data_IF_597345935033
#
_entry.id   IF_597345935033
#
_cell.length_a   1.000
_cell.length_b   1.000
_cell.length_c   1.000
_cell.angle_alpha   90.00
_cell.angle_beta   90.00
_cell.angle_gamma   90.00
#
_symmetry.space_group_name_H-M   'P 1'
#
loop_
_entity.id
_entity.type
_entity.pdbx_description
1 polymer ?
#
# COMPACT_ATOMS: atom_id res chain seq x y z
N UNK A 1 17.15 16.45 9.07
CA UNK A 1 17.96 15.02 8.20
C UNK A 1 19.12 14.84 8.50
N UNK A 2 19.73 14.23 9.50
CA UNK A 2 20.93 14.06 10.14
C UNK A 2 21.70 13.06 8.63
N UNK A 3 20.88 12.23 8.22
CA UNK A 3 21.68 11.23 6.83
C UNK A 3 22.20 11.94 5.95
N UNK A 4 21.27 13.01 5.52
CA UNK A 4 22.07 14.47 4.52
C UNK A 4 23.09 15.51 4.87
N UNK A 5 23.52 14.93 5.80
CA UNK A 5 24.66 16.47 6.51
C UNK A 5 25.75 15.75 6.27
N UNK A 6 27.11 15.69 5.71
CA UNK A 6 28.35 15.53 5.87
C UNK A 6 28.77 14.76 6.99
N UNK A 7 29.31 13.75 6.75
CA UNK A 7 30.25 13.09 8.13
C UNK A 7 31.01 14.47 8.41
N UNK A 8 30.67 14.11 10.12
CA UNK A 8 31.11 15.07 11.08
C UNK A 8 33.27 15.30 11.04
N UNK A 9 33.82 15.96 11.46
CA UNK A 9 35.44 15.15 10.99
C UNK A 9 35.70 14.35 11.80
N UNK A 10 34.99 13.85 12.94
CA UNK A 10 35.09 12.74 13.55
C UNK A 10 34.61 11.19 12.97
N UNK A 11 33.98 11.66 12.01
CA UNK A 11 33.94 10.20 11.15
C UNK A 11 34.88 10.08 9.80
N UNK A 12 35.77 11.21 9.78
CA UNK A 12 36.28 11.22 8.21
C UNK A 12 38.38 10.17 8.37
N UNK A 13 37.86 8.80 9.28
CA UNK A 13 39.17 8.53 9.26
C UNK A 13 38.71 7.11 9.94
N UNK A 14 40.02 6.72 8.99
CA UNK A 14 39.82 4.67 8.84
C UNK A 14 38.72 4.21 8.51
N UNK A 15 38.67 2.67 9.34
CA UNK A 15 37.38 2.18 9.07
C UNK A 15 35.71 2.09 9.41
N UNK A 16 35.90 3.26 9.89
CA UNK A 16 34.34 4.03 10.38
C UNK A 16 33.58 4.95 9.53
N UNK A 17 35.19 5.43 8.62
CA UNK A 17 34.71 6.06 7.18
C UNK A 17 34.14 5.06 6.07
N UNK A 18 34.79 4.22 5.93
CA UNK A 18 34.50 3.08 4.72
C UNK A 18 33.22 2.43 4.96
N UNK A 19 33.09 2.33 6.50
CA UNK A 19 31.96 1.12 7.15
C UNK A 19 30.93 2.17 6.38
N UNK A 20 30.91 3.71 6.58
CA UNK A 20 29.69 4.71 6.72
C UNK A 20 29.54 4.94 5.19
N UNK A 21 30.33 5.46 4.32
CA UNK A 21 30.62 5.28 2.97
C UNK A 21 29.69 3.76 2.28
N UNK A 22 30.12 2.80 3.02
CA UNK A 22 29.30 1.62 2.01
C UNK A 22 28.12 1.60 2.36
N UNK A 23 27.31 1.85 3.95
CA UNK A 23 25.82 1.62 4.49
C UNK A 23 25.31 3.02 3.66
N UNK A 24 25.94 4.02 3.13
CA UNK A 24 25.17 5.51 2.36
C UNK A 24 24.80 4.48 0.94
N UNK A 25 25.58 3.98 0.09
CA UNK A 25 26.12 3.55 -0.75
C UNK A 25 24.58 2.56 -0.77
N UNK A 26 24.00 1.52 0.36
CA UNK A 26 23.46 0.38 0.31
C UNK A 26 22.23 0.93 0.58
N UNK A 27 21.78 2.06 1.02
CA UNK A 27 20.68 2.34 1.70
C UNK A 27 20.11 3.81 1.72
N UNK A 28 21.27 4.70 1.13
CA UNK A 28 21.05 6.07 0.82
C UNK A 28 19.53 6.78 -0.03
N UNK A 29 18.99 5.70 -0.91
CA UNK A 29 18.17 5.94 -1.63
C UNK A 29 17.23 5.68 -1.10
N UNK A 30 16.86 4.42 -0.23
CA UNK A 30 15.58 4.07 0.48
C UNK A 30 15.44 4.90 1.45
N UNK A 31 16.43 5.07 2.54
CA UNK A 31 16.53 6.11 3.88
C UNK A 31 15.77 7.83 3.06
N UNK A 32 16.66 7.87 1.70
CA UNK A 32 16.03 9.52 1.45
C UNK A 32 14.58 9.29 1.36
N UNK A 33 13.84 8.17 0.49
CA UNK A 33 12.87 8.51 0.36
C UNK A 33 11.77 8.13 1.72
N UNK A 34 12.55 7.48 2.66
CA UNK A 34 11.90 6.87 3.47
C UNK A 34 11.46 8.38 4.44
N UNK A 35 12.38 9.62 4.12
CA UNK A 35 12.16 10.47 5.13
C UNK A 35 11.39 11.72 4.24
N UNK A 36 11.51 11.43 3.04
CA UNK A 36 10.46 11.97 1.97
C UNK A 36 9.08 12.10 2.39
N UNK A 37 8.59 11.15 2.46
CA UNK A 37 7.44 10.39 2.41
C UNK A 37 6.92 9.90 3.21
N UNK A 38 7.27 9.41 4.77
CA UNK A 38 6.77 9.01 5.38
C UNK A 38 5.75 9.62 6.05
N UNK A 39 5.87 11.34 6.52
CA UNK A 39 4.66 11.97 7.22
C UNK A 39 3.54 12.65 5.56
N UNK A 40 4.08 12.14 4.95
CA UNK A 40 2.85 12.23 3.84
C UNK A 40 1.78 11.32 4.02
N UNK A 41 2.78 9.94 3.28
CA UNK A 41 1.94 8.89 3.51
C UNK A 41 0.92 8.20 4.53
N UNK A 42 1.47 8.81 6.10
CA UNK A 42 1.01 8.38 7.46
C UNK A 42 -0.03 9.46 7.43
N UNK A 43 0.22 10.75 7.00
CA UNK A 43 -1.28 11.64 6.81
C UNK A 43 -2.54 11.31 6.44
N UNK A 44 -1.97 11.01 4.88
CA UNK A 44 -2.82 10.46 3.90
C UNK A 44 -4.02 9.40 4.24
N UNK A 45 -2.94 8.31 4.86
CA UNK A 45 -3.74 7.23 5.67
C UNK A 45 -4.79 7.48 6.32
N UNK A 46 -4.33 8.36 7.79
CA UNK A 46 -5.28 9.23 8.45
C UNK A 46 -6.70 9.88 7.93
N UNK A 47 -6.43 10.95 6.81
CA UNK A 47 -6.91 11.50 6.24
C UNK A 47 -7.89 10.45 5.51
N UNK A 48 -7.52 9.31 4.96
CA UNK A 48 -8.61 8.02 4.62
C UNK A 48 -9.32 7.67 5.18
N UNK A 49 -8.70 7.10 6.34
CA UNK A 49 -9.63 6.81 7.69
C UNK A 49 -10.62 7.42 8.12
N UNK A 50 -10.44 8.82 8.01
CA UNK A 50 -11.16 9.96 8.62
C UNK A 50 -12.63 10.00 7.59
N UNK A 51 -12.39 9.65 6.02
CA UNK A 51 -13.22 10.09 5.25
C UNK A 51 -14.19 8.48 5.25
N UNK A 52 -13.45 7.73 5.63
CA UNK A 52 -13.82 6.39 5.27
C UNK A 52 -14.93 6.03 6.71
N UNK A 53 -14.63 6.54 7.81
CA UNK A 53 -15.75 6.58 9.07
C UNK A 53 -16.70 7.54 8.64
N UNK A 54 -16.50 8.63 8.28
CA UNK A 54 -17.56 9.20 8.17
C UNK A 54 -18.98 8.59 7.13
N UNK A 55 -18.06 8.51 5.50
CA UNK A 55 -18.42 8.20 4.63
C UNK A 55 -20.07 6.61 5.22
N UNK A 56 -19.36 5.77 6.08
CA UNK A 56 -19.87 4.45 6.97
C UNK A 56 -20.75 4.74 7.94
N UNK A 57 -20.50 5.74 8.59
CA UNK A 57 -21.50 6.48 9.81
C UNK A 57 -22.10 6.98 9.46
N UNK A 58 -22.41 8.05 8.48
CA UNK A 58 -23.10 9.00 7.69
C UNK A 58 -24.75 8.37 7.33
N UNK A 59 -26.11 8.64 7.82
CA UNK A 59 -27.16 7.86 7.40
C UNK A 59 -27.72 9.31 6.87
N UNK A 60 -27.48 10.02 6.56
CA UNK A 60 -27.62 11.15 5.21
C UNK A 60 -26.89 11.24 4.13
N UNK A 61 -25.73 10.55 4.10
CA UNK A 61 -24.82 10.26 2.59
C UNK A 61 -25.09 9.98 1.72
N UNK A 62 -25.77 9.92 0.64
CA UNK A 62 -25.89 9.53 -0.49
C UNK A 62 -24.54 8.73 -1.16
N UNK A 63 -24.88 7.95 -0.67
CA UNK A 63 -23.37 6.51 -0.67
C UNK A 63 -24.16 5.77 -2.36
N UNK A 64 -23.22 6.92 -3.30
CA UNK A 64 -23.73 6.05 -5.00
C UNK A 64 -22.54 4.57 -4.62
N UNK A 65 -22.53 3.67 -5.52
CA UNK A 65 -21.82 2.71 -6.14
C UNK A 65 -20.34 3.12 -6.65
N UNK A 66 -20.43 4.59 -7.26
CA UNK A 66 -18.82 5.27 -7.73
C UNK A 66 -17.96 5.85 -6.79
N UNK A 67 -18.94 6.24 -5.53
CA UNK A 67 -17.99 7.07 -4.61
C UNK A 67 -17.40 6.19 -3.27
N UNK A 68 -17.95 4.81 -3.61
CA UNK A 68 -17.53 3.51 -2.43
C UNK A 68 -16.42 2.89 -3.25
N UNK A 69 -16.67 2.87 -4.72
CA UNK A 69 -15.38 1.57 -5.50
C UNK A 69 -14.23 2.79 -5.40
N UNK A 70 -14.74 4.18 -5.84
CA UNK A 70 -13.49 4.98 -5.44
C UNK A 70 -12.64 5.02 -4.22
N UNK A 71 -13.21 5.60 -2.94
CA UNK A 71 -12.56 5.28 -1.97
C UNK A 71 -12.18 3.95 -1.30
N UNK A 72 -12.58 2.62 -1.88
CA UNK A 72 -12.10 1.06 -1.85
C UNK A 72 -10.57 1.23 -3.04
N UNK A 73 -10.41 1.79 -4.01
CA UNK A 73 -9.47 2.07 -5.10
C UNK A 73 -8.55 3.11 -4.15
N UNK A 74 -8.55 4.12 -3.89
CA UNK A 74 -7.62 4.94 -2.85
C UNK A 74 -7.28 3.96 -1.51
N UNK A 75 -8.10 3.80 -0.83
CA UNK A 75 -7.67 3.04 0.13
C UNK A 75 -6.63 1.48 -0.15
N UNK A 76 -7.14 0.89 -1.14
CA UNK A 76 -5.73 -0.43 -2.00
C UNK A 76 -4.60 0.68 -2.30
N UNK A 77 -4.52 1.76 -2.89
CA UNK A 77 -3.38 2.14 -3.43
C UNK A 77 -2.57 2.69 -1.66
N UNK A 78 -3.23 3.55 -1.10
CA UNK A 78 -2.23 3.81 0.23
C UNK A 78 -2.06 2.47 0.96
N UNK A 79 -2.31 1.41 1.34
CA UNK A 79 -2.75 0.67 1.41
C UNK A 79 -0.91 -0.46 1.09
N UNK A 80 -0.77 -0.39 -0.37
CA UNK A 80 0.25 -1.06 -1.44
C UNK A 80 1.42 0.06 -0.92
N UNK A 81 1.16 0.95 -1.12
CA UNK A 81 2.22 2.12 -1.15
C UNK A 81 2.77 2.28 0.66
N UNK A 82 2.26 1.92 1.46
CA UNK A 82 2.74 1.87 2.93
C UNK A 82 3.18 0.26 2.92
N UNK A 83 2.99 -0.92 2.39
CA UNK A 83 3.25 -2.24 2.39
C UNK A 83 4.96 -1.97 1.68
N UNK A 84 5.01 -1.35 0.84
CA UNK A 84 6.34 -1.24 0.20
C UNK A 84 7.13 -0.19 1.00
N UNK A 85 6.72 0.83 1.54
CA UNK A 85 7.81 1.53 2.31
C UNK A 85 8.10 0.45 3.81
N UNK A 86 7.12 0.04 4.59
CA UNK A 86 7.42 -1.36 5.43
C UNK A 86 8.78 -1.97 4.96
N UNK A 87 8.26 -2.59 3.67
CA UNK A 87 9.58 -3.27 2.84
C UNK A 87 10.72 -2.73 3.26
N UNK A 88 11.08 -1.31 2.45
CA UNK A 88 12.07 -0.54 2.49
C UNK A 88 12.84 -0.44 3.83
N UNK A 89 11.71 -0.20 4.70
CA UNK A 89 12.32 0.50 5.80
C UNK A 89 13.49 -1.31 6.27
N UNK A 90 12.49 -2.42 6.40
CA UNK A 90 12.93 -3.27 7.00
C UNK A 90 14.17 -3.55 6.60
N UNK A 91 14.59 -3.31 4.97
CA UNK A 91 15.54 -3.57 4.34
C UNK A 91 16.96 -2.85 4.92
N UNK A 92 16.41 -1.38 5.15
CA UNK A 92 17.24 -0.63 5.83
C UNK A 92 17.56 -0.97 7.39
N UNK A 93 17.00 -1.28 8.06
CA UNK A 93 17.27 -1.73 9.60
C UNK A 93 17.91 -2.65 9.66
N UNK A 94 17.98 -3.96 8.43
CA UNK A 94 18.86 -4.79 8.03
C UNK A 94 20.38 -4.44 7.72
N UNK A 95 20.42 -3.79 6.65
CA UNK A 95 21.60 -3.46 6.39
C UNK A 95 22.53 -2.39 7.76
N UNK A 96 21.29 -1.51 8.13
CA UNK A 96 22.03 -1.10 9.83
C UNK A 96 22.45 -1.53 10.67
N UNK A 97 21.78 -2.91 11.25
CA UNK A 97 22.53 -3.65 11.44
C UNK A 97 23.73 -4.43 11.45
N UNK A 98 23.88 -4.97 10.20
CA UNK A 98 25.43 -5.23 9.35
C UNK A 98 25.80 -4.45 9.91
N UNK A 99 25.86 -3.38 9.13
CA UNK A 99 26.47 -2.09 8.91
C UNK A 99 27.35 -2.30 11.29
N UNK A 100 26.34 -2.44 12.22
CA UNK A 100 26.60 -2.33 13.49
C UNK A 100 27.53 -3.24 13.75
N UNK A 101 27.24 -4.40 13.18
CA UNK A 101 28.09 -5.90 13.70
C UNK A 101 29.65 -5.37 12.97
N UNK A 102 29.72 -5.20 11.80
CA UNK A 102 30.82 -4.38 11.55
C UNK A 102 31.60 -3.78 12.07
N UNK A 103 31.10 -2.57 12.85
CA UNK A 103 31.51 -1.72 13.77
C UNK A 103 31.76 -2.10 14.91
N UNK A 104 31.61 -3.50 15.26
CA UNK A 104 31.80 -3.96 16.64
C UNK A 104 32.68 -4.57 16.85
N UNK A 105 33.30 -5.31 15.34
CA UNK A 105 34.08 -6.22 14.97
C UNK A 105 34.99 -5.26 14.83
N UNK A 106 35.44 -4.60 14.29
CA UNK A 106 36.55 -3.71 14.15
C UNK A 106 36.86 -2.70 15.56
N UNK A 107 35.71 -2.49 16.34
CA UNK A 107 36.35 -1.68 17.76
C UNK A 107 36.93 -3.19 18.54
N UNK A 108 36.57 -4.23 18.29
CA UNK A 108 37.39 -5.06 18.86
C UNK A 108 38.88 -5.40 18.97
N UNK A 109 39.21 -5.54 17.27
CA UNK A 109 40.16 -5.12 16.60
C UNK A 109 41.23 -4.47 16.95
N UNK A 110 40.79 -2.75 16.92
CA UNK A 110 41.28 -1.42 17.15
C UNK A 110 41.77 -1.85 18.68
N UNK A 111 40.44 -2.28 19.66
CA UNK A 111 40.98 -2.30 21.25
C UNK A 111 42.31 -3.73 21.16
N UNK A 112 42.40 -4.56 20.87
CA UNK A 112 42.81 -5.37 20.64
C UNK A 112 44.74 -5.18 20.26
N UNK A 113 44.33 -5.08 19.23
CA UNK A 113 45.79 -3.71 18.61
C UNK A 113 46.57 -2.87 19.69
N UNK A 114 45.93 -2.06 19.91
CA UNK A 114 46.18 -1.35 21.24
C UNK A 114 46.69 -1.34 22.02
N UNK A 115 46.51 -2.50 23.08
CA UNK A 115 47.30 -3.30 24.06
C UNK A 115 48.61 -3.84 23.58
N UNK A 116 48.79 -3.90 22.38
CA UNK A 116 50.08 -3.87 22.01
C UNK A 116 51.01 -3.12 20.91
N UNK A 117 50.62 -2.21 20.69
CA UNK A 117 50.60 -1.55 19.93
C UNK A 117 51.74 -0.30 20.47
N UNK A 118 53.03 0.11 20.02
CA UNK A 118 53.87 0.67 20.40
C UNK A 118 53.28 2.18 20.40
N UNK A 119 53.89 3.08 21.05
CA UNK A 119 52.85 4.67 21.93
C UNK A 119 52.75 5.66 20.79
N UNK A 120 53.27 5.68 19.81
CA UNK A 120 52.80 6.22 18.53
C UNK A 120 51.93 5.70 17.44
N UNK A 121 51.77 4.05 17.39
CA UNK A 121 50.37 3.90 16.75
C UNK A 121 49.16 3.87 17.97
N UNK A 122 49.17 3.84 19.10
CA UNK A 122 48.43 3.98 20.12
C UNK A 122 47.51 5.23 19.98
N UNK A 123 48.17 6.42 19.26
CA UNK A 123 47.21 7.72 19.24
C UNK A 123 46.41 7.42 18.15
N UNK A 124 46.72 7.21 17.16
CA UNK A 124 46.06 6.34 15.74
C UNK A 124 44.73 4.98 15.94
N UNK A 125 45.17 4.19 16.83
CA UNK A 125 44.20 3.35 17.07
C UNK A 125 42.90 3.67 18.20
N UNK A 126 43.41 4.77 18.90
CA UNK A 126 42.32 5.82 20.02
C UNK A 126 41.33 6.60 18.87
N UNK A 127 41.83 7.63 17.93
CA UNK A 127 41.27 7.70 16.96
C UNK A 127 39.85 7.36 16.12
N UNK A 128 40.77 5.94 15.60
CA UNK A 128 39.97 4.94 15.28
C UNK A 128 38.75 4.30 16.30
N UNK A 129 39.36 4.12 17.59
CA UNK A 129 38.45 3.88 18.17
C UNK A 129 37.14 4.64 18.65
N UNK A 130 37.46 5.88 18.71
CA UNK A 130 36.89 7.29 19.09
C UNK A 130 35.67 7.56 17.46
N UNK A 131 35.90 6.86 16.63
CA UNK A 131 35.09 7.27 15.13
C UNK A 131 34.12 6.55 15.39
N UNK A 132 34.96 5.15 15.29
CA UNK A 132 33.74 3.23 15.61
C UNK A 132 32.69 4.15 16.61
N UNK A 133 33.04 4.09 17.83
CA UNK A 133 32.03 3.86 19.01
C UNK A 133 31.02 5.56 18.52
N UNK A 134 31.95 6.88 17.98
CA UNK A 134 30.69 8.02 17.83
C UNK A 134 29.98 7.49 16.44
N UNK A 135 30.46 6.68 15.50
CA UNK A 135 29.42 6.19 14.44
C UNK A 135 28.25 5.42 14.84
N UNK A 136 28.70 4.43 15.85
CA UNK A 136 27.70 3.32 16.50
C UNK A 136 26.56 4.03 17.04
N UNK A 137 27.19 4.67 18.43
CA UNK A 137 26.14 5.51 19.79
C UNK A 137 25.71 6.92 19.05
N UNK A 138 26.54 7.35 18.30
CA UNK A 138 25.62 8.77 17.83
C UNK A 138 25.38 8.56 16.51
N UNK A 139 25.50 8.43 15.79
CA UNK A 139 24.87 8.10 14.38
C UNK A 139 23.78 6.95 14.29
N UNK A 140 24.46 5.86 14.05
CA UNK A 140 23.31 4.77 13.81
C UNK A 140 22.15 4.46 15.03
N UNK A 141 23.02 3.93 16.24
CA UNK A 141 21.72 3.88 17.26
C UNK A 141 20.73 4.50 17.06
N UNK A 142 20.59 5.97 17.32
CA UNK A 142 19.61 6.70 17.25
C UNK A 142 18.86 7.05 15.63
N UNK A 143 19.18 6.62 14.86
CA UNK A 143 18.28 6.75 13.63
C UNK A 143 17.72 4.93 13.16
N UNK A 144 18.62 4.19 13.37
CA UNK A 144 17.80 2.81 13.78
C UNK A 144 16.90 2.78 14.69
N UNK A 145 16.92 3.51 15.60
CA UNK A 145 15.58 3.25 16.97
C UNK A 145 14.02 4.32 16.12
N UNK A 146 14.75 5.44 15.92
CA UNK A 146 14.06 5.89 14.90
C UNK A 146 13.39 5.71 13.86
N UNK A 147 14.06 5.08 12.68
CA UNK A 147 13.14 4.37 11.84
C UNK A 147 12.55 3.18 12.37
N UNK A 148 13.09 2.30 13.24
CA UNK A 148 12.05 1.27 14.08
C UNK A 148 11.00 1.65 14.39
N UNK A 149 10.54 2.55 15.18
CA UNK A 149 9.36 3.38 15.73
C UNK A 149 8.58 3.51 14.89
N UNK A 150 9.16 4.54 13.52
CA UNK A 150 8.67 4.81 12.85
C UNK A 150 7.42 3.71 11.92
N UNK A 151 8.37 2.70 11.43
CA UNK A 151 7.72 1.77 10.81
C UNK A 151 6.92 1.21 11.35
N UNK A 152 6.87 0.82 12.50
CA UNK A 152 6.33 -0.08 13.59
C UNK A 152 3.96 0.83 13.70
N UNK A 153 4.75 2.38 13.39
CA UNK A 153 3.94 3.17 13.13
C UNK A 153 3.34 3.09 12.53
N UNK A 154 4.07 2.85 10.90
CA UNK A 154 3.27 2.52 10.27
C UNK A 154 2.26 1.24 9.42
N UNK A 155 3.09 -0.07 10.44
CA UNK A 155 2.72 -1.14 10.16
C UNK A 155 1.05 -0.88 11.20
N UNK A 156 1.06 -0.20 11.97
CA UNK A 156 -0.09 -0.30 13.26
C UNK A 156 -1.35 0.47 11.90
N UNK A 157 -1.03 1.74 11.24
CA UNK A 157 -1.71 2.52 10.41
C UNK A 157 -1.96 2.01 9.71
N UNK A 158 -1.42 1.40 8.52
CA UNK A 158 -1.69 0.07 7.44
C UNK A 158 -2.95 -0.60 7.77
N UNK A 159 -2.47 -1.93 9.21
CA UNK A 159 -3.14 -2.36 9.34
C UNK A 159 -4.50 -2.47 9.80
N UNK A 160 -5.23 -1.14 10.28
CA UNK A 160 -6.02 -0.34 10.65
C UNK A 160 -7.02 -0.22 9.71
N UNK A 161 -6.07 0.65 8.55
CA UNK A 161 -7.30 1.04 7.22
C UNK A 161 -7.31 -0.31 6.42
N UNK A 162 -6.85 -1.34 6.71
CA UNK A 162 -6.62 -2.32 5.92
C UNK A 162 -7.96 -2.95 6.74
N UNK A 163 -8.58 -3.00 8.10
CA UNK A 163 -9.66 -3.36 8.53
C UNK A 163 -10.32 -2.42 8.44
N UNK A 164 -10.57 -1.11 8.01
CA UNK A 164 -11.70 -0.15 7.60
C UNK A 164 -11.92 -0.41 5.68
N UNK A 165 -10.90 -1.36 5.26
CA UNK A 165 -11.14 -1.47 3.69
C UNK A 165 -12.12 -2.56 3.86
N UNK A 166 -11.77 -3.53 4.96
CA UNK A 166 -12.64 -4.86 4.24
C UNK A 166 -14.01 -4.56 5.17
N UNK A 167 -14.14 -3.88 5.60
CA UNK A 167 -15.39 -2.77 6.82
C UNK A 167 -16.19 -2.39 5.41
N UNK A 168 -15.41 -1.57 4.49
CA UNK A 168 -16.12 -0.83 3.10
C UNK A 168 -16.50 -1.80 2.52
N UNK A 169 -15.85 -3.12 2.00
CA UNK A 169 -16.01 -4.31 1.37
C UNK A 169 -17.32 -4.73 1.79
N UNK A 170 -17.56 -5.60 2.61
CA UNK A 170 -18.69 -5.73 3.28
C UNK A 170 -20.03 -4.77 3.00
N UNK A 171 -20.03 -3.60 3.50
CA UNK A 171 -21.11 -2.20 3.01
C UNK A 171 -21.28 -2.25 1.70
N UNK A 172 -20.42 -2.52 0.74
CA UNK A 172 -20.69 -2.54 -0.73
C UNK A 172 -20.84 -3.68 -1.32
N UNK A 173 -20.70 -5.12 -0.16
CA UNK A 173 -21.52 -6.17 -0.82
C UNK A 173 -23.02 -6.35 -0.49
N UNK A 174 -23.21 -5.95 0.95
CA UNK A 174 -24.50 -5.98 1.38
C UNK A 174 -25.60 -5.16 0.97
N UNK A 175 -25.06 -3.59 0.58
CA UNK A 175 -25.71 -2.34 0.17
C UNK A 175 -26.31 -1.91 -1.12
N UNK A 176 -25.16 -2.93 -2.19
CA UNK A 176 -25.39 -2.59 -3.05
C UNK A 176 -26.19 -3.74 -3.91
N UNK A 177 -26.89 -4.67 -3.45
CA UNK A 177 -27.92 -6.04 -3.47
C UNK A 177 -26.72 -6.66 -5.23
N UNK A 178 -27.22 -7.03 -6.25
CA UNK A 178 -26.50 -7.67 -7.20
C UNK A 178 -25.57 -6.53 -7.89
N UNK A 179 -25.28 -5.03 -7.63
CA UNK A 179 -24.30 -4.67 -8.10
C UNK A 179 -22.84 -4.80 -7.24
N UNK A 180 -23.22 -4.64 -6.06
CA UNK A 180 -22.28 -5.22 -4.93
C UNK A 180 -21.63 -6.20 -5.08
N UNK A 181 -22.34 -7.24 -5.42
CA UNK A 181 -21.94 -8.64 -5.11
C UNK A 181 -21.08 -8.92 -6.38
N UNK A 182 -21.58 -8.50 -7.78
CA UNK A 182 -20.68 -8.43 -8.83
C UNK A 182 -19.41 -7.62 -8.48
N UNK A 183 -19.27 -6.55 -8.25
CA UNK A 183 -18.34 -5.47 -7.79
C UNK A 183 -17.48 -6.60 -7.08
N UNK A 184 -17.68 -6.79 -5.78
CA UNK A 184 -16.95 -7.68 -4.81
C UNK A 184 -16.20 -9.05 -5.16
N UNK A 185 -16.85 -9.50 -6.31
CA UNK A 185 -16.51 -11.04 -6.69
C UNK A 185 -15.23 -10.55 -7.75
N UNK A 186 -15.78 -9.70 -8.70
CA UNK A 186 -14.60 -8.85 -9.30
C UNK A 186 -13.33 -8.50 -8.94
N UNK A 187 -13.56 -7.95 -7.29
CA UNK A 187 -12.39 -6.86 -6.88
C UNK A 187 -11.50 -8.43 -6.35
N UNK A 188 -12.30 -8.81 -5.34
CA UNK A 188 -12.03 -9.79 -4.17
C UNK A 188 -10.98 -10.68 -5.08
N UNK A 189 -12.09 -11.50 -6.19
CA UNK A 189 -11.91 -12.30 -7.12
C UNK A 189 -10.24 -12.09 -7.49
N UNK A 190 -10.23 -10.72 -8.74
CA UNK A 190 -8.89 -10.17 -8.40
C UNK A 190 -7.57 -10.30 -7.67
N UNK A 191 -8.04 -9.80 -6.63
CA UNK A 191 -7.04 -9.22 -5.34
C UNK A 191 -6.87 -10.83 -4.91
N UNK A 192 -7.84 -12.04 -5.02
CA UNK A 192 -6.97 -13.33 -4.11
C UNK A 192 -6.32 -13.92 -5.52
N UNK A 193 -6.83 -13.40 -6.33
CA UNK A 193 -5.70 -14.16 -8.06
C UNK A 193 -4.43 -13.49 -7.69
N UNK A 194 -4.48 -12.20 -7.60
CA UNK A 194 -2.99 -11.39 -7.76
C UNK A 194 -2.34 -12.20 -6.10
N UNK A 195 -2.79 -12.32 -5.20
CA UNK A 195 -2.19 -12.61 -4.24
C UNK A 195 -1.77 -14.52 -4.23
N UNK A 196 -2.44 -14.94 -4.90
CA UNK A 196 -1.89 -16.47 -4.94
C UNK A 196 -1.04 -16.57 -6.27
N UNK A 197 -1.10 -15.82 -7.52
CA UNK A 197 -0.12 -15.63 -8.03
C UNK A 197 1.67 -15.03 -7.92
N UNK A 198 1.14 -14.29 -6.71
CA UNK A 198 2.46 -14.21 -5.64
C UNK A 198 3.01 -15.03 -5.08
N UNK A 199 2.17 -15.53 -4.68
CA UNK A 199 2.21 -16.62 -3.80
C UNK A 199 3.28 -18.53 -4.93
N UNK A 200 3.02 -18.13 -5.90
CA UNK A 200 3.05 -19.27 -7.03
C UNK A 200 4.65 -19.16 -7.62
N UNK A 201 4.50 -17.29 -7.76
CA UNK A 201 5.87 -17.24 -8.20
C UNK A 201 7.20 -17.37 -7.61
N UNK A 202 6.65 -17.58 -6.25
CA UNK A 202 7.69 -17.61 -4.73
C UNK A 202 7.71 -19.23 -4.89
N UNK A 203 7.01 -20.07 -5.59
CA UNK A 203 7.00 -21.66 -5.27
C UNK A 203 7.40 -21.76 -6.66
N UNK A 204 7.64 -21.36 -7.93
CA UNK A 204 7.69 -21.38 -8.73
C UNK A 204 7.29 -22.38 -9.97
N UNK A 205 5.29 -21.70 -9.50
CA UNK A 205 4.04 -22.26 -9.69
C UNK A 205 3.40 -21.45 -11.25
N UNK A 206 3.42 -22.16 -12.18
CA UNK A 206 2.53 -21.00 -13.32
C UNK A 206 1.39 -20.14 -12.49
N UNK A 207 1.00 -18.94 -12.74
CA UNK A 207 0.32 -18.06 -12.67
C UNK A 207 -1.18 -18.11 -13.37
N UNK A 208 -2.07 -18.52 -12.71
CA UNK A 208 -3.53 -18.10 -12.35
C UNK A 208 -4.51 -17.31 -13.18
N UNK A 209 -4.92 -17.15 -14.48
CA UNK A 209 -4.92 -16.05 -14.80
C UNK A 209 -6.50 -15.36 -14.17
N UNK A 210 -5.63 -14.43 -14.07
CA UNK A 210 -6.64 -13.06 -13.48
C UNK A 210 -8.23 -13.19 -14.23
N UNK A 211 -9.11 -13.36 -13.55
CA UNK A 211 -10.69 -12.97 -14.22
C UNK A 211 -10.75 -11.65 -14.53
N UNK A 212 -11.00 -11.80 -15.91
CA UNK A 212 -11.20 -10.76 -16.77
C UNK A 212 -12.62 -10.45 -16.33
N UNK A 213 -12.41 -9.03 -16.08
CA UNK A 213 -14.21 -8.49 -15.50
C UNK A 213 -14.53 -8.47 -17.16
N UNK A 214 -15.27 -9.33 -17.09
CA UNK A 214 -16.52 -9.14 -17.82
C UNK A 214 -16.93 -7.35 -18.30
N UNK A 215 -16.40 -6.67 -19.22
CA UNK A 215 -16.77 -5.36 -19.10
C UNK A 215 -18.35 -5.52 -19.74
N UNK A 216 -19.05 -5.16 -18.58
CA UNK A 216 -20.53 -4.22 -19.29
C UNK A 216 -19.90 -3.36 -19.66
N UNK A 217 -19.91 -2.95 -21.32
CA UNK A 217 -19.21 -1.83 -21.83
C UNK A 217 -21.06 -1.76 -22.06
N UNK A 218 -20.49 0.20 -20.85
CA UNK A 218 -21.45 0.90 -21.05
C UNK A 218 -22.43 1.48 -22.62
N UNK A 219 -21.54 1.27 -23.65
CA UNK A 219 -22.14 1.67 -24.68
C UNK A 219 -22.66 0.34 -26.12
N UNK A 220 -23.00 -1.00 -25.15
CA UNK A 220 -23.74 -1.49 -26.04
C UNK A 220 -24.95 -1.47 -25.73
N UNK A 221 -25.39 -0.62 -26.69
CA UNK A 221 -26.84 -0.52 -26.70
C UNK A 221 -27.35 -2.08 -27.49
N UNK A 222 -27.97 -3.00 -26.45
CA UNK A 222 -28.86 -3.87 -26.55
C UNK A 222 -30.00 -3.66 -27.20
N UNK A 223 -30.83 -4.56 -27.78
CA UNK A 223 -31.82 -4.62 -28.14
C UNK A 223 -32.46 -5.94 -27.61
N UNK A 224 -34.00 -5.79 -27.07
CA UNK A 224 -34.33 -6.31 -26.42
C UNK A 224 -36.24 -6.59 -27.19
N UNK A 225 -37.06 -7.49 -26.48
CA UNK A 225 -38.14 -7.19 -26.95
C UNK A 225 -38.99 -7.01 -25.40
N UNK A 226 -39.95 -6.50 -25.14
CA UNK A 226 -40.71 -6.02 -23.98
C UNK A 226 -41.46 -7.20 -24.19
N UNK A 227 -41.41 -8.05 -22.91
CA UNK A 227 -42.23 -8.91 -22.65
C UNK A 227 -43.82 -8.86 -21.46
N UNK A 228 -43.51 -7.46 -20.81
CA UNK A 228 -44.65 -6.81 -20.62
C UNK A 228 -44.39 -5.37 -19.91
N UNK A 229 -45.75 -4.50 -20.06
CA UNK A 229 -45.07 -3.40 -19.14
C UNK A 229 -46.48 -2.27 -19.16
N UNK A 230 -46.72 -2.13 -17.18
CA UNK A 230 -47.61 -1.84 -16.90
C UNK A 230 -47.52 -0.24 -16.74
N UNK A 231 -48.38 0.24 -17.50
CA UNK A 231 -48.34 1.95 -17.47
C UNK A 231 -48.91 2.58 -16.17
N UNK A 232 -50.01 1.83 -15.78
CA UNK A 232 -50.23 2.45 -14.39
C UNK A 232 -49.26 2.18 -13.35
N UNK A 233 -48.77 1.22 -13.24
CA UNK A 233 -47.34 1.02 -12.28
C UNK A 233 -45.84 1.69 -12.75
N UNK A 234 -45.96 2.27 -13.83
CA UNK A 234 -45.03 2.79 -14.54
C UNK A 234 -43.78 1.89 -14.63
N UNK A 235 -43.82 0.48 -15.22
CA UNK A 235 -42.97 -0.62 -14.56
C UNK A 235 -43.01 -1.73 -15.65
N UNK A 236 -42.04 -2.37 -15.74
CA UNK A 236 -42.46 -3.34 -17.27
C UNK A 236 -40.64 -4.40 -16.74
N UNK A 237 -40.76 -5.68 -17.98
CA UNK A 237 -39.94 -6.00 -18.41
C UNK A 237 -39.26 -6.44 -19.70
N UNK A 238 -37.96 -6.23 -20.36
CA UNK A 238 -37.67 -6.41 -21.61
C UNK A 238 -36.97 -7.36 -21.35
N UNK A 239 -36.70 -8.92 -22.35
CA UNK A 239 -36.13 -9.81 -22.83
C UNK A 239 -35.04 -9.58 -23.77
N UNK A 240 -33.54 -9.33 -23.33
CA UNK A 240 -32.42 -9.11 -24.53
C UNK A 240 -32.77 -10.16 -25.69
N UNK A 241 -32.93 -9.67 -27.08
CA UNK A 241 -32.54 -10.64 -27.83
C UNK A 241 -31.54 -11.37 -28.19
N UNK A 242 -30.15 -11.04 -27.61
CA UNK A 242 -28.97 -11.72 -27.66
C UNK A 242 -28.76 -12.41 -26.69
N UNK A 243 -29.72 -13.20 -25.71
CA UNK A 243 -29.87 -13.53 -24.54
C UNK A 243 -29.55 -13.08 -23.44
N UNK A 244 -29.31 -13.36 -22.01
CA UNK A 244 -29.39 -13.06 -21.23
C UNK A 244 -30.33 -12.69 -19.84
N UNK A 245 -29.86 -12.45 -18.82
CA UNK A 245 -30.89 -12.09 -17.41
C UNK A 245 -32.16 -10.90 -18.56
N UNK A 246 -33.64 -11.19 -17.34
CA UNK A 246 -34.27 -10.01 -17.89
C UNK A 246 -34.30 -8.73 -17.10
N UNK A 247 -34.42 -7.96 -17.96
CA UNK A 247 -34.50 -6.24 -17.80
C UNK A 247 -35.45 -5.29 -17.27
N UNK A 248 -35.58 -4.78 -16.15
CA UNK A 248 -36.49 -4.08 -15.15
C UNK A 248 -36.44 -3.13 -16.14
N UNK A 249 -37.47 -2.35 -16.65
CA UNK A 249 -37.69 -0.91 -17.02
C UNK A 249 -38.63 -0.21 -16.29
N UNK A 250 -38.22 0.76 -15.53
CA UNK A 250 -39.17 2.29 -15.30
C UNK A 250 -39.42 3.26 -16.52
N UNK A 251 -40.49 3.54 -16.27
CA UNK A 251 -41.10 5.17 -17.02
C UNK A 251 -39.71 5.94 -17.34
N UNK A 252 -39.07 6.32 -16.35
CA UNK A 252 -37.71 7.49 -16.10
C UNK A 252 -36.77 7.01 -17.04
N UNK A 253 -36.54 5.40 -17.31
CA UNK A 253 -35.62 4.85 -18.17
C UNK A 253 -36.55 5.19 -19.89
N UNK A 254 -37.19 5.46 -20.29
CA UNK A 254 -38.05 5.60 -21.66
C UNK A 254 -38.05 7.08 -22.20
N UNK A 255 -36.37 7.09 -22.52
CA UNK A 255 -36.24 8.43 -23.18
C UNK A 255 -37.46 8.80 -24.89
N UNK A 256 -38.30 9.52 -24.32
CA UNK A 256 -39.17 10.26 -24.83
C UNK A 256 -40.08 9.21 -25.64
N UNK A 257 -40.63 8.13 -25.09
CA UNK A 257 -41.50 7.18 -25.47
C UNK A 257 -42.63 7.20 -24.06
N UNK A 258 -43.85 7.39 -24.30
CA UNK A 258 -45.04 7.62 -22.86
C UNK A 258 -45.27 5.88 -22.43
N UNK A 259 -45.02 4.87 -23.39
CA UNK A 259 -45.41 3.74 -22.96
C UNK A 259 -44.63 2.66 -23.67
N UNK A 260 -44.24 1.28 -23.45
CA UNK A 260 -44.32 0.05 -24.20
C UNK A 260 -45.62 -0.77 -24.43
N UNK A 261 -45.12 -1.11 -25.50
CA UNK A 261 -46.31 -2.53 -25.46
C UNK A 261 -45.59 -3.67 -25.91
N UNK A 262 -46.02 -4.66 -25.23
CA UNK A 262 -45.82 -6.41 -25.02
C UNK A 262 -45.41 -6.42 -26.88
N UNK A 263 -44.29 -7.15 -26.97
CA UNK A 263 -43.65 -7.33 -28.04
C UNK A 263 -42.99 -6.62 -28.80
N UNK A 264 -42.64 -5.06 -28.36
CA UNK A 264 -42.23 -3.81 -28.71
C UNK A 264 -40.94 -4.52 -29.01
N UNK A 265 -40.07 -4.06 -29.91
CA UNK A 265 -38.15 -4.27 -30.12
C UNK A 265 -37.75 -2.96 -29.95
#
# INVERSE_FOLDING_TARGET
>A
MWWSHNASEELSFGSAQEIWADLRQRIGKERTRWDSSFSTAKSEIKRLQLCLNKLLNDPAALLTPDKLTQAHREALLLVDQGHQMISESRRCLEQMNVARQQISAELEMAREQKKHAWPWAVSELRREIKALTFLDEKQLAPDYNQLSLERDRLISEVWMLNKEITVLQNYIRTNLGQKGEVWYQTVVGKINVHQQNWQNARQGLPTTPIPQTQQLTMDQRMTGIVKWYDASRRQGVINPIGGGEEVNVVRESLNGVPYLQKGQR
#
